data_IF_875834827087
#
_entry.id   IF_875834827087
#
_cell.length_a   1.000
_cell.length_b   1.000
_cell.length_c   1.000
_cell.angle_alpha   90.00
_cell.angle_beta   90.00
_cell.angle_gamma   90.00
#
_symmetry.space_group_name_H-M   'P 1'
#
loop_
_entity.id
_entity.type
_entity.pdbx_description
1 polymer ?
#
# COMPACT_ATOMS: atom_id res chain seq x y z
N UNK A 1 -2.74 21.67 -15.29
CA UNK A 1 -1.93 21.64 -14.62
C UNK A 1 -1.97 22.50 -13.21
N UNK A 2 -2.32 21.28 -12.39
CA UNK A 2 -2.58 21.87 -11.01
C UNK A 2 -2.24 23.02 -10.48
N UNK A 3 -2.64 24.09 -9.78
CA UNK A 3 -1.83 25.06 -9.25
C UNK A 3 -1.56 24.29 -8.19
N UNK A 4 -0.35 24.84 -7.85
CA UNK A 4 -0.06 24.48 -6.35
C UNK A 4 0.26 25.16 -5.52
N UNK A 5 -0.40 26.64 -5.69
CA UNK A 5 -0.50 27.65 -4.49
C UNK A 5 -1.76 27.48 -3.74
N UNK A 6 -2.42 25.91 -3.81
CA UNK A 6 -3.93 26.09 -2.60
C UNK A 6 -3.27 25.02 -2.07
N UNK A 7 -1.89 24.00 -2.39
CA UNK A 7 -1.81 23.44 -1.05
C UNK A 7 -1.39 24.09 0.12
N UNK A 8 -2.36 23.36 1.10
CA UNK A 8 -2.58 24.23 2.30
C UNK A 8 -0.87 24.00 3.02
N UNK A 9 -0.68 24.83 3.72
CA UNK A 9 1.09 24.90 3.63
C UNK A 9 0.47 24.67 5.21
N UNK A 10 1.42 23.06 5.80
CA UNK A 10 0.98 22.45 6.73
C UNK A 10 2.19 22.96 7.87
N UNK A 11 1.88 23.07 8.90
CA UNK A 11 2.89 24.27 9.63
C UNK A 11 3.05 23.08 10.90
N UNK A 12 4.20 22.22 11.45
CA UNK A 12 3.91 21.11 12.18
C UNK A 12 4.31 21.58 13.84
N UNK A 13 3.06 21.77 14.34
CA UNK A 13 2.62 21.40 15.65
C UNK A 13 3.81 20.54 16.37
N UNK A 14 3.68 20.98 17.63
CA UNK A 14 4.64 20.33 19.01
C UNK A 14 4.54 18.97 18.81
N UNK A 15 3.10 18.28 18.60
CA UNK A 15 2.97 16.91 18.79
C UNK A 15 3.95 15.91 17.48
N UNK A 16 3.88 17.17 16.83
CA UNK A 16 4.53 16.58 15.19
C UNK A 16 5.87 16.85 15.19
N UNK A 17 6.36 17.40 15.93
CA UNK A 17 7.83 17.20 16.32
C UNK A 17 8.53 15.96 17.13
N UNK A 18 7.63 15.90 18.67
CA UNK A 18 7.69 15.11 18.98
C UNK A 18 7.67 13.61 18.59
N UNK A 19 6.56 13.08 17.44
CA UNK A 19 6.43 12.02 16.82
C UNK A 19 7.52 12.04 15.89
N UNK A 20 8.12 12.88 15.29
CA UNK A 20 8.97 12.93 13.97
C UNK A 20 10.41 12.28 14.97
N UNK A 21 10.86 13.05 16.17
CA UNK A 21 12.13 12.36 17.10
C UNK A 21 11.66 11.11 17.24
N UNK A 22 10.86 10.88 17.98
CA UNK A 22 10.63 9.60 18.38
C UNK A 22 10.97 8.36 17.36
N UNK A 23 10.01 8.64 16.41
CA UNK A 23 10.06 7.99 15.30
C UNK A 23 11.79 7.72 14.33
N UNK A 24 12.40 8.77 14.59
CA UNK A 24 14.34 9.01 14.12
C UNK A 24 14.78 7.95 15.40
N UNK A 25 14.39 8.36 16.59
CA UNK A 25 15.37 7.08 17.29
C UNK A 25 14.89 6.12 17.65
N UNK A 26 13.18 5.39 16.89
CA UNK A 26 13.28 4.42 16.89
C UNK A 26 14.02 3.24 15.47
N UNK A 27 13.86 4.49 14.21
CA UNK A 27 14.89 3.83 13.07
C UNK A 27 16.44 3.52 13.23
N UNK A 28 16.85 4.25 14.48
CA UNK A 28 18.17 4.02 14.27
C UNK A 28 18.49 2.57 15.22
N UNK A 29 17.69 2.19 15.98
CA UNK A 29 17.77 0.66 16.88
C UNK A 29 17.23 -0.03 15.82
N UNK A 30 15.97 0.06 14.81
CA UNK A 30 15.75 -1.02 13.85
C UNK A 30 17.07 -1.08 12.93
N UNK A 31 17.30 -0.09 12.15
CA UNK A 31 19.04 0.25 11.47
C UNK A 31 19.91 -1.01 11.86
N UNK A 32 20.04 -1.07 13.36
CA UNK A 32 21.35 -2.10 14.07
C UNK A 32 20.65 -3.04 13.68
N UNK A 33 19.23 -3.30 14.25
CA UNK A 33 18.70 -5.24 14.01
C UNK A 33 18.68 -5.91 12.52
N UNK A 34 18.66 -4.52 11.52
CA UNK A 34 18.46 -5.03 10.36
C UNK A 34 19.67 -5.52 9.54
N UNK A 35 20.89 -4.56 10.10
CA UNK A 35 21.89 -4.79 9.73
C UNK A 35 22.97 -6.03 9.95
N UNK A 36 22.03 -6.45 11.29
CA UNK A 36 22.49 -8.51 11.69
C UNK A 36 22.46 -9.21 10.77
N UNK A 37 22.78 -10.90 11.36
CA UNK A 37 22.22 -11.80 10.34
C UNK A 37 20.87 -11.69 10.31
N UNK A 38 20.44 -11.75 10.97
CA UNK A 38 18.75 -12.01 10.41
C UNK A 38 17.90 -11.03 9.80
N UNK A 39 18.27 -9.87 9.28
CA UNK A 39 17.89 -8.55 8.60
C UNK A 39 17.47 -9.33 7.25
N UNK A 40 17.82 -10.40 6.92
CA UNK A 40 17.52 -10.21 4.98
C UNK A 40 16.12 -10.98 5.51
N UNK A 41 15.88 -12.28 6.57
CA UNK A 41 14.72 -13.02 6.98
C UNK A 41 13.90 -11.83 7.13
N UNK A 42 14.39 -10.72 7.83
CA UNK A 42 13.22 -9.64 8.63
C UNK A 42 12.52 -9.10 7.64
N UNK A 43 13.41 -8.53 6.48
CA UNK A 43 12.88 -8.26 5.54
C UNK A 43 11.67 -8.76 4.71
N UNK A 44 12.38 -10.37 4.31
CA UNK A 44 11.30 -10.70 3.89
C UNK A 44 9.97 -11.00 4.42
N UNK A 45 9.95 -11.07 5.74
CA UNK A 45 8.69 -11.12 6.39
C UNK A 45 7.77 -9.83 6.43
N UNK A 46 8.56 -8.60 6.71
CA UNK A 46 7.83 -7.92 6.48
C UNK A 46 7.02 -7.61 5.58
N UNK A 47 7.68 -7.89 4.09
CA UNK A 47 7.00 -7.48 3.13
C UNK A 47 6.15 -8.54 2.56
N UNK A 48 5.52 -9.51 3.26
CA UNK A 48 4.48 -10.44 3.52
C UNK A 48 3.50 -9.75 4.83
N UNK A 49 3.89 -9.36 5.61
CA UNK A 49 3.24 -8.40 6.38
C UNK A 49 2.23 -6.75 5.70
N UNK A 50 3.57 -6.29 5.54
CA UNK A 50 2.91 -5.45 4.30
C UNK A 50 1.94 -5.77 3.19
N UNK A 51 2.28 -6.82 2.28
CA UNK A 51 1.54 -7.06 1.26
C UNK A 51 -0.27 -7.35 2.32
N UNK A 52 -0.11 -8.50 3.01
CA UNK A 52 -1.07 -8.72 3.60
C UNK A 52 -2.21 -7.51 4.53
N UNK A 53 -1.07 -6.61 4.84
CA UNK A 53 -1.85 -5.63 6.13
C UNK A 53 -2.58 -4.57 5.07
N UNK A 54 -1.73 -4.50 3.93
CA UNK A 54 -2.51 -3.61 2.64
C UNK A 54 -3.64 -4.27 2.10
N UNK A 55 -3.94 -5.65 1.81
CA UNK A 55 -5.03 -6.31 1.44
C UNK A 55 -6.36 -6.53 2.65
N UNK A 56 -5.86 -6.56 3.76
CA UNK A 56 -6.56 -6.84 4.26
C UNK A 56 -7.55 -5.22 4.88
N UNK A 57 -7.05 -4.52 4.88
CA UNK A 57 -8.29 -3.07 4.77
C UNK A 57 -8.97 -3.13 4.00
N UNK A 58 -8.82 -3.87 2.87
CA UNK A 58 -10.36 -4.03 1.44
C UNK A 58 -10.76 -4.68 2.03
N UNK A 59 -10.27 -5.47 2.90
CA UNK A 59 -11.55 -6.74 3.76
C UNK A 59 -10.98 -8.31 2.80
N UNK A 60 -9.98 -8.55 2.53
CA UNK A 60 -9.20 -9.29 2.60
C UNK A 60 -8.97 -9.81 3.40
N UNK A 61 -9.39 -11.68 3.37
CA UNK A 61 -9.62 -12.37 4.85
C UNK A 61 -8.32 -13.38 5.17
N UNK A 62 -7.43 -13.59 4.00
CA UNK A 62 -6.51 -14.54 3.96
C UNK A 62 -5.35 -14.30 5.11
N UNK A 63 -4.81 -15.62 5.68
CA UNK A 63 -3.90 -15.90 6.54
C UNK A 63 -2.26 -15.15 6.32
N UNK A 64 -1.39 -14.73 7.31
CA UNK A 64 -0.04 -14.57 7.02
C UNK A 64 0.65 -16.17 6.00
N UNK A 65 0.28 -17.11 6.72
CA UNK A 65 1.15 -18.39 5.50
C UNK A 65 0.02 -18.51 3.95
N UNK A 66 -1.09 -18.17 3.98
CA UNK A 66 -1.89 -18.12 2.54
C UNK A 66 -0.84 -17.07 2.02
N UNK A 67 -0.70 -15.78 2.34
CA UNK A 67 -0.43 -14.85 1.57
C UNK A 67 1.09 -15.28 1.15
N UNK A 68 2.02 -15.78 2.34
CA UNK A 68 3.02 -16.52 1.86
C UNK A 68 3.27 -17.65 0.80
N UNK A 69 2.55 -18.39 0.94
CA UNK A 69 2.06 -19.87 -0.35
C UNK A 69 2.18 -18.83 -1.42
N UNK A 70 0.94 -17.52 -1.71
CA UNK A 70 0.70 -17.18 -2.86
C UNK A 70 1.72 -16.43 -3.26
N UNK A 71 2.96 -16.01 -2.61
CA UNK A 71 3.97 -14.68 -3.10
C UNK A 71 4.74 -16.26 -3.62
N UNK A 72 4.78 -17.60 -2.81
CA UNK A 72 5.98 -18.31 -3.30
C UNK A 72 5.23 -19.29 -4.64
N UNK A 73 4.25 -18.94 -4.96
CA UNK A 73 3.69 -19.79 -6.57
C UNK A 73 2.93 -20.87 -5.96
N UNK A 74 2.52 -21.17 -4.73
CA UNK A 74 1.60 -22.55 -4.03
C UNK A 74 0.39 -22.07 -4.29
N UNK A 75 -0.46 -23.08 -4.50
CA UNK A 75 -1.65 -23.01 -4.47
C UNK A 75 -2.54 -22.92 -2.99
N UNK A 76 -3.59 -22.48 -2.95
CA UNK A 76 -4.20 -21.92 -1.85
C UNK A 76 -5.33 -21.83 -2.29
N UNK A 77 -6.05 -21.92 -1.08
CA UNK A 77 -7.65 -22.36 -1.13
C UNK A 77 -8.05 -20.88 -0.64
N UNK A 78 -8.99 -20.20 -1.74
CA UNK A 78 -9.44 -18.75 -1.61
C UNK A 78 -10.04 -18.12 -2.58
N UNK A 79 -10.89 -17.36 -2.16
CA UNK A 79 -11.63 -16.47 -3.81
C UNK A 79 -10.60 -16.00 -4.82
N UNK A 80 -11.10 -16.33 -6.02
CA UNK A 80 -10.48 -15.63 -6.77
C UNK A 80 -9.82 -14.14 -6.99
N UNK A 81 -10.91 -13.71 -6.49
CA UNK A 81 -10.51 -12.27 -6.33
C UNK A 81 -9.44 -12.08 -5.01
N UNK A 82 -9.78 -12.85 -4.06
CA UNK A 82 -8.15 -12.27 -2.97
C UNK A 82 -6.94 -12.95 -3.00
N UNK A 83 -7.04 -13.58 -3.74
CA UNK A 83 -5.52 -14.35 -4.37
C UNK A 83 -4.98 -13.42 -5.27
N UNK A 84 -5.70 -12.74 -6.11
CA UNK A 84 -5.65 -12.02 -7.18
C UNK A 84 -5.09 -10.17 -6.79
N UNK A 85 -6.08 -10.18 -5.48
CA UNK A 85 -5.48 -9.05 -4.75
C UNK A 85 -3.72 -8.97 -4.10
N UNK A 86 -3.84 -10.22 -3.29
CA UNK A 86 -2.33 -10.72 -2.92
C UNK A 86 -1.34 -10.48 -3.94
N UNK A 87 -1.78 -10.75 -5.16
CA UNK A 87 -0.95 -10.71 -5.90
C UNK A 87 -0.98 -9.61 -6.61
N UNK A 88 -1.73 -8.98 -6.67
CA UNK A 88 -1.49 -7.30 -7.41
C UNK A 88 -0.50 -6.29 -6.04
N UNK A 89 -0.72 -6.59 -4.68
CA UNK A 89 0.16 -6.15 -4.27
C UNK A 89 1.32 -6.21 -3.93
N UNK A 90 1.65 -7.76 -3.99
CA UNK A 90 2.99 -7.86 -4.13
C UNK A 90 3.43 -7.65 -5.22
N UNK A 91 3.00 -7.44 -6.41
CA UNK A 91 3.63 -7.42 -8.04
C UNK A 91 3.63 -5.58 -8.09
N UNK A 92 3.31 -4.69 -7.01
CA UNK A 92 3.42 -3.37 -7.17
C UNK A 92 4.44 -3.17 -5.91
N UNK A 93 4.21 -3.93 -4.67
CA UNK A 93 5.39 -3.65 -3.74
C UNK A 93 6.46 -3.99 -3.83
N UNK A 94 6.91 -5.04 -5.17
CA UNK A 94 7.86 -5.38 -5.23
C UNK A 94 8.87 -4.23 -6.16
N UNK A 95 7.90 -3.53 -6.84
CA UNK A 95 8.31 -2.37 -7.78
C UNK A 95 8.26 -1.54 -6.92
N UNK A 96 8.26 -0.97 -5.84
CA UNK A 96 7.89 0.23 -5.20
C UNK A 96 8.84 0.99 -4.94
N UNK A 97 10.06 0.74 -4.61
CA UNK A 97 11.66 1.98 -5.45
C UNK A 97 11.97 1.85 -6.44
N UNK A 98 11.27 1.65 -7.39
CA UNK A 98 11.20 2.25 -9.21
C UNK A 98 10.04 2.98 -9.00
N UNK A 99 9.38 3.66 -8.23
CA UNK A 99 8.46 4.39 -8.59
C UNK A 99 8.95 5.98 -8.11
N UNK A 100 8.44 7.08 -9.38
CA UNK A 100 8.33 8.50 -8.65
C UNK A 100 7.58 9.15 -7.75
N UNK A 101 7.70 9.10 -6.55
CA UNK A 101 6.22 9.12 -6.31
C UNK A 101 5.65 10.47 -6.24
N UNK A 102 6.15 11.15 -7.19
CA UNK A 102 6.11 12.75 -7.73
C UNK A 102 5.48 12.37 -9.30
N UNK A 103 5.51 11.56 -9.82
CA UNK A 103 5.26 11.04 -11.13
C UNK A 103 3.63 10.41 -11.30
N UNK A 104 2.86 11.19 -12.10
CA UNK A 104 1.48 10.49 -11.99
C UNK A 104 1.40 9.42 -13.22
N UNK A 105 2.49 9.21 -13.53
CA UNK A 105 2.72 7.87 -14.72
C UNK A 105 2.79 7.05 -13.59
N UNK A 106 3.99 7.19 -12.88
CA UNK A 106 4.30 6.01 -12.27
C UNK A 106 3.10 5.70 -11.10
N UNK A 107 2.63 6.26 -10.67
CA UNK A 107 1.52 5.85 -9.71
C UNK A 107 0.40 5.28 -10.73
N UNK A 108 -0.07 5.61 -12.22
CA UNK A 108 -0.57 4.77 -12.67
C UNK A 108 -0.46 3.63 -13.04
N UNK A 109 1.30 3.44 -13.21
CA UNK A 109 1.65 1.86 -13.33
C UNK A 109 1.49 1.12 -12.32
N UNK A 110 1.59 1.92 -10.86
CA UNK A 110 1.48 1.02 -9.31
C UNK A 110 0.04 0.81 -9.43
N UNK A 111 -1.18 1.51 -9.91
CA UNK A 111 -2.39 1.47 -9.99
C UNK A 111 -2.84 0.33 -10.96
N UNK A 112 -2.10 0.11 -11.56
CA UNK A 112 -2.25 -1.26 -12.88
C UNK A 112 -1.77 -2.45 -12.51
N UNK A 113 -0.46 -2.39 -12.00
CA UNK A 113 -0.13 -3.56 -10.93
C UNK A 113 -1.12 -3.98 -10.05
N UNK A 114 -1.53 -3.05 -9.40
CA UNK A 114 -2.14 -3.59 -7.81
C UNK A 114 -4.27 -3.95 -8.09
N UNK A 115 -4.32 -3.68 -9.35
CA UNK A 115 -5.69 -3.72 -9.38
C UNK A 115 -5.83 -4.53 -10.84
N UNK A 116 -4.91 -4.97 -11.04
CA UNK A 116 -4.88 -6.02 -12.79
C UNK A 116 -5.96 -7.29 -12.14
N UNK A 117 -7.07 -7.19 -13.32
CA UNK A 117 -7.66 -8.15 -13.22
C UNK A 117 -8.82 -8.31 -11.76
N UNK A 118 -9.01 -6.87 -10.99
CA UNK A 118 -10.23 -6.50 -10.21
C UNK A 118 -10.96 -5.52 -11.08
N UNK A 119 -10.35 -4.81 -12.01
CA UNK A 119 -11.27 -3.23 -12.43
C UNK A 119 -11.16 -3.72 -13.63
N UNK A 120 -11.83 -2.92 -14.13
CA UNK A 120 -12.26 -3.12 -15.62
C UNK A 120 -11.16 -1.90 -16.48
N UNK A 121 -10.70 -1.17 -15.68
CA UNK A 121 -9.74 0.04 -16.62
C UNK A 121 -8.57 -0.12 -15.64
N UNK A 122 -7.70 -0.79 -15.72
CA UNK A 122 -6.20 -1.02 -14.36
C UNK A 122 -5.56 -0.03 -15.13
N UNK A 123 -4.72 1.15 -14.33
CA UNK A 123 -3.70 1.92 -14.50
C UNK A 123 -4.09 3.27 -15.18
N UNK A 124 -5.49 3.41 -15.21
CA UNK A 124 -6.61 4.85 -15.61
C UNK A 124 -7.07 5.47 -14.51
N UNK A 125 -7.01 7.12 -14.80
CA UNK A 125 -7.89 7.91 -13.67
C UNK A 125 -9.78 7.21 -14.04
N UNK A 126 -10.70 7.41 -13.08
CA UNK A 126 -11.72 6.68 -13.12
C UNK A 126 -12.13 8.27 -14.06
N UNK A 127 -13.64 7.32 -15.04
CA UNK A 127 -14.62 8.29 -15.66
C UNK A 127 -15.72 7.76 -15.32
N UNK A 128 -16.15 7.63 -13.91
CA UNK A 128 -17.28 7.66 -13.30
C UNK A 128 -17.65 8.86 -12.20
N UNK A 129 -18.49 8.77 -11.53
CA UNK A 129 -18.32 9.06 -9.89
C UNK A 129 -18.19 8.39 -9.18
N UNK A 130 -17.23 8.63 -8.16
CA UNK A 130 -16.97 7.49 -7.05
C UNK A 130 -17.64 8.00 -5.83
N UNK A 131 -18.01 7.19 -4.84
CA UNK A 131 -18.32 7.69 -3.08
C UNK A 131 -16.65 6.78 -2.53
N UNK A 132 -16.84 8.28 -1.38
CA UNK A 132 -15.67 8.02 -0.44
C UNK A 132 -16.69 7.21 0.75
N UNK A 133 -16.42 6.19 1.57
CA UNK A 133 -16.74 5.28 2.41
C UNK A 133 -16.02 5.49 3.67
N UNK A 134 -16.74 5.33 4.76
CA UNK A 134 -15.85 5.05 5.98
C UNK A 134 -15.75 3.51 6.15
N UNK A 135 -14.79 3.28 7.46
CA UNK A 135 -14.65 2.25 7.74
C UNK A 135 -15.63 1.55 8.04
N UNK A 136 -17.36 2.16 8.28
CA UNK A 136 -17.93 1.15 9.14
C UNK A 136 -19.09 1.34 7.44
N UNK A 137 -18.60 1.37 6.03
CA UNK A 137 -19.38 1.45 4.91
C UNK A 137 -20.30 2.59 4.90
N UNK A 138 -20.34 4.04 5.78
CA UNK A 138 -21.08 4.86 5.78
C UNK A 138 -20.80 5.76 4.43
N UNK A 139 -21.33 6.37 3.85
CA UNK A 139 -21.04 6.67 2.61
C UNK A 139 -20.77 8.60 3.30
N UNK A 140 -19.70 9.18 2.99
CA UNK A 140 -18.94 10.61 3.46
C UNK A 140 -19.54 11.42 2.58
N UNK A 141 -18.95 10.73 1.44
CA UNK A 141 -19.23 11.68 0.62
C UNK A 141 -18.75 11.35 -0.93
N UNK A 142 -19.30 12.39 -2.05
CA UNK A 142 -18.47 12.20 -3.58
C UNK A 142 -17.32 12.60 -3.62
N UNK A 143 -16.36 11.43 -4.26
CA UNK A 143 -15.32 12.88 -5.10
C UNK A 143 -15.88 14.01 -5.94
N UNK A 144 -14.28 14.45 -6.01
CA UNK A 144 -15.01 15.63 -7.00
C UNK A 144 -15.10 14.90 -8.41
N UNK A 145 -15.47 15.43 -9.46
CA UNK A 145 -16.12 15.04 -10.86
C UNK A 145 -14.53 14.59 -11.19
#
# INVERSE_FOLDING_TARGET
MVDVSEIARFTPGERTLRLVMDIAAALERYRIVMEGPSGVRLRKLNHIRTIRGTTAIEGNTLTEDQVTDIISGKKVVGSKREIDEVKGAHAAYSKVETFDPLSSRALLRAHALMTKDLVESPGKWRKCNVGVFNARGEAMHHAPP
#
